data_IF_315317551879
#
_entry.id   IF_315317551879
#
_cell.length_a   1.000
_cell.length_b   1.000
_cell.length_c   1.000
_cell.angle_alpha   90.00
_cell.angle_beta   90.00
_cell.angle_gamma   90.00
#
_symmetry.space_group_name_H-M   'P 1'
#
loop_
_entity.id
_entity.type
_entity.pdbx_description
1 polymer ?
#
# COMPACT_ATOMS: atom_id res chain seq x y z
N UNK A 1 13.05 23.12 -10.89
CA UNK A 1 12.40 21.82 -10.77
C UNK A 1 10.83 21.96 -11.17
N UNK A 2 10.44 20.62 -11.74
CA UNK A 2 8.88 20.64 -12.50
C UNK A 2 7.78 20.78 -11.44
N UNK A 3 6.64 21.41 -11.70
CA UNK A 3 5.79 21.54 -10.71
C UNK A 3 4.82 20.50 -10.71
N UNK A 4 5.45 19.86 -9.41
CA UNK A 4 3.90 18.64 -9.27
C UNK A 4 2.67 19.04 -8.92
N UNK A 5 2.05 18.41 -9.88
CA UNK A 5 0.43 18.72 -9.68
C UNK A 5 -0.24 17.85 -8.98
N UNK A 6 -0.11 17.62 -7.76
CA UNK A 6 -0.78 17.00 -6.67
C UNK A 6 -2.39 16.87 -7.02
N UNK A 7 -2.94 15.14 -7.01
CA UNK A 7 -4.41 15.28 -7.34
C UNK A 7 -4.63 15.12 -5.49
N UNK A 8 -5.89 15.15 -5.29
CA UNK A 8 -6.64 15.02 -4.07
C UNK A 8 -6.99 13.16 -4.18
N UNK A 9 -6.36 12.70 -2.91
CA UNK A 9 -6.62 11.20 -3.09
C UNK A 9 -8.08 11.42 -2.48
N UNK A 10 -9.03 12.04 -1.77
CA UNK A 10 -10.36 11.71 -1.11
C UNK A 10 -11.42 11.51 -3.09
N UNK A 11 -10.60 12.35 -3.91
CA UNK A 11 -11.72 12.46 -4.90
C UNK A 11 -11.18 11.23 -5.70
N UNK A 12 -9.92 10.49 -5.58
CA UNK A 12 -10.01 9.12 -6.12
C UNK A 12 -10.45 8.04 -5.81
N UNK A 13 -10.63 7.74 -3.92
CA UNK A 13 -11.28 7.05 -3.76
C UNK A 13 -12.55 6.60 -3.54
N UNK A 14 -13.56 8.28 -3.56
CA UNK A 14 -14.79 8.00 -3.81
C UNK A 14 -14.94 7.77 -5.19
N UNK A 15 -14.07 7.73 -6.37
CA UNK A 15 -14.36 7.16 -7.38
C UNK A 15 -14.49 5.43 -7.67
N UNK A 16 -13.74 4.87 -6.63
CA UNK A 16 -13.22 3.46 -6.32
C UNK A 16 -14.63 3.12 -5.11
N UNK A 17 -14.72 3.69 -4.57
CA UNK A 17 -15.98 3.12 -3.63
C UNK A 17 -17.04 3.38 -3.74
N UNK A 18 -17.55 4.78 -4.51
CA UNK A 18 -19.14 4.63 -4.70
C UNK A 18 -19.06 3.94 -6.38
N UNK A 19 -18.39 3.38 -6.79
CA UNK A 19 -18.59 2.55 -8.14
C UNK A 19 -19.51 1.71 -7.75
N UNK A 20 -21.36 1.95 -8.26
CA UNK A 20 -22.21 1.24 -8.19
C UNK A 20 -22.04 -0.41 -8.12
N UNK A 21 -21.20 -0.92 -8.91
CA UNK A 21 -21.23 -2.61 -9.33
C UNK A 21 -20.28 -3.26 -8.58
N UNK A 22 -19.70 -2.52 -7.32
CA UNK A 22 -18.47 -2.91 -6.21
C UNK A 22 -17.62 -3.43 -7.26
N UNK A 23 -16.37 -3.02 -8.16
CA UNK A 23 -16.17 -3.46 -9.33
C UNK A 23 -14.73 -3.69 -8.48
N UNK A 24 -14.37 -2.65 -7.79
CA UNK A 24 -13.10 -2.44 -6.93
C UNK A 24 -12.29 -3.53 -5.76
N UNK A 25 -11.53 -4.31 -5.97
CA UNK A 25 -11.27 -4.84 -4.48
C UNK A 25 -9.82 -4.38 -3.98
N UNK A 26 -9.99 -4.52 -2.66
CA UNK A 26 -8.78 -3.86 -2.23
C UNK A 26 -7.73 -5.04 -1.40
N UNK A 27 -6.51 -5.53 -1.85
CA UNK A 27 -5.76 -6.15 -1.13
C UNK A 27 -4.43 -5.89 -0.25
N UNK A 28 -4.08 -5.94 0.90
CA UNK A 28 -3.07 -5.38 1.46
C UNK A 28 -1.51 -6.41 1.21
N UNK A 29 -0.57 -5.44 0.37
CA UNK A 29 0.64 -6.03 0.30
C UNK A 29 1.86 -6.41 1.34
N UNK A 30 1.69 -5.27 2.37
CA UNK A 30 2.64 -4.99 3.30
C UNK A 30 3.91 -4.19 3.29
N UNK A 31 4.60 -4.30 3.61
CA UNK A 31 5.68 -3.14 3.56
C UNK A 31 6.15 -3.78 2.05
N UNK A 32 5.90 -2.49 0.92
CA UNK A 32 7.27 -2.82 -0.26
C UNK A 32 7.87 -1.94 -0.57
N UNK A 33 8.83 -1.98 -1.25
CA UNK A 33 9.69 -0.45 -2.11
C UNK A 33 8.53 -0.31 -3.25
N UNK A 34 9.02 1.25 -3.28
CA UNK A 34 7.84 2.33 -3.89
C UNK A 34 9.04 3.15 -4.82
N UNK A 35 8.56 3.52 -5.87
CA UNK A 35 9.06 4.85 -6.46
C UNK A 35 8.39 5.97 -6.17
N UNK A 36 9.13 6.69 -5.53
CA UNK A 36 8.21 8.25 -4.91
C UNK A 36 7.36 8.95 -6.26
N UNK A 37 8.37 8.98 -7.27
CA UNK A 37 7.69 9.72 -8.74
C UNK A 37 6.56 9.18 -9.04
N UNK A 38 5.82 7.90 -8.76
CA UNK A 38 4.73 7.36 -9.26
C UNK A 38 3.38 7.82 -7.98
N UNK A 39 3.87 8.45 -7.10
CA UNK A 39 2.74 8.99 -6.45
C UNK A 39 2.44 9.98 -6.73
N UNK A 40 0.77 9.87 -7.06
CA UNK A 40 0.49 11.30 -7.68
C UNK A 40 -0.61 12.16 -6.64
N UNK A 41 -1.05 11.53 -6.04
CA UNK A 41 -2.03 12.18 -4.95
C UNK A 41 -1.42 12.17 -3.65
N UNK A 42 -2.15 13.25 -2.70
CA UNK A 42 -2.33 13.10 -1.26
C UNK A 42 -3.23 13.43 -0.80
N UNK A 43 -3.53 12.88 1.06
CA UNK A 43 -4.95 12.34 1.32
C UNK A 43 -5.01 14.15 2.40
N UNK A 44 -4.09 14.80 2.38
CA UNK A 44 -4.16 16.01 2.89
C UNK A 44 -2.80 16.87 2.57
N UNK A 45 -3.78 18.56 2.81
CA UNK A 45 -2.06 19.97 2.52
C UNK A 45 -0.91 18.93 3.36
N UNK A 46 -0.18 19.81 2.77
CA UNK A 46 1.42 19.51 3.18
C UNK A 46 1.29 20.76 4.37
N UNK A 47 1.37 20.46 6.06
CA UNK A 47 2.01 21.65 6.89
C UNK A 47 3.96 21.76 6.58
N UNK A 48 3.91 23.12 5.93
CA UNK A 48 5.20 23.60 5.60
C UNK A 48 6.01 23.61 7.28
N UNK A 49 5.89 23.54 8.46
CA UNK A 49 6.27 23.25 9.28
C UNK A 49 6.59 21.69 9.44
N UNK A 50 5.89 21.00 9.38
CA UNK A 50 6.28 19.54 9.89
C UNK A 50 7.31 19.16 8.25
N UNK A 51 7.29 19.69 7.26
CA UNK A 51 7.80 19.67 5.88
C UNK A 51 9.26 19.87 6.35
N UNK A 52 9.50 21.26 6.90
CA UNK A 52 10.56 21.91 7.61
C UNK A 52 11.41 20.86 8.52
N UNK A 53 11.01 20.42 9.15
CA UNK A 53 11.44 19.29 10.51
C UNK A 53 12.12 17.95 9.82
N UNK A 54 11.02 17.43 8.64
CA UNK A 54 11.68 16.78 7.70
C UNK A 54 12.57 16.97 6.99
N UNK A 55 13.01 18.04 6.28
CA UNK A 55 14.27 18.47 5.59
C UNK A 55 15.28 18.41 6.74
N UNK A 56 14.98 19.01 7.46
CA UNK A 56 16.28 18.91 8.58
C UNK A 56 16.73 17.74 8.62
N UNK A 57 15.70 16.95 9.26
CA UNK A 57 16.09 15.46 9.53
C UNK A 57 17.12 15.14 8.75
N UNK A 58 16.43 14.77 7.24
CA UNK A 58 16.94 14.14 6.11
C UNK A 58 18.04 14.82 5.96
N UNK A 59 18.83 16.08 6.25
CA UNK A 59 19.89 16.78 6.09
C UNK A 59 20.90 16.39 6.70
N UNK A 60 20.68 16.26 7.76
CA UNK A 60 21.23 15.70 9.09
C UNK A 60 21.81 14.26 8.99
N UNK A 61 20.73 13.26 8.88
CA UNK A 61 21.17 11.88 9.03
C UNK A 61 20.86 11.43 7.61
N UNK A 62 20.59 11.92 6.65
CA UNK A 62 19.61 11.07 5.37
C UNK A 62 18.58 10.71 5.69
N UNK A 63 18.47 10.10 4.37
CA UNK A 63 16.91 9.58 4.03
C UNK A 63 17.03 8.30 4.81
N UNK A 64 16.00 7.91 5.66
CA UNK A 64 15.54 6.40 6.22
C UNK A 64 14.37 6.52 6.29
N UNK A 65 14.03 5.27 5.88
CA UNK A 65 12.90 4.15 6.04
C UNK A 65 12.39 3.97 7.69
N UNK A 66 12.44 4.80 8.11
CA UNK A 66 11.63 5.16 9.75
C UNK A 66 10.05 4.73 9.90
N UNK A 67 10.16 3.38 10.05
CA UNK A 67 8.19 3.05 10.33
C UNK A 67 7.80 3.29 9.08
N UNK A 68 7.89 2.08 8.36
CA UNK A 68 7.40 2.03 6.44
C UNK A 68 6.51 2.28 6.79
N UNK A 69 5.76 1.62 7.79
CA UNK A 69 4.16 0.99 7.80
C UNK A 69 3.23 2.06 8.27
N UNK A 70 4.21 3.79 8.55
CA UNK A 70 3.06 4.62 8.71
C UNK A 70 3.09 5.70 7.28
N UNK A 71 3.91 5.11 6.00
CA UNK A 71 3.47 5.74 5.13
C UNK A 71 2.64 4.64 4.01
N UNK A 72 1.60 5.22 4.09
CA UNK A 72 -0.16 4.82 3.89
C UNK A 72 -0.02 4.85 2.21
N UNK A 73 -0.18 3.40 1.11
CA UNK A 73 -0.67 3.85 -0.15
C UNK A 73 -1.68 3.20 -0.65
N UNK A 74 -2.18 3.42 -1.61
CA UNK A 74 -2.57 2.54 -2.80
C UNK A 74 -2.15 2.49 -3.66
N UNK A 75 -1.82 1.25 -4.61
CA UNK A 75 -1.55 1.36 -5.55
C UNK A 75 -2.70 0.97 -6.83
N UNK A 76 -3.12 1.74 -7.47
CA UNK A 76 -4.20 1.87 -8.51
C UNK A 76 -3.71 0.68 -9.39
N UNK A 77 -4.95 0.43 -10.11
CA UNK A 77 -4.74 -0.86 -11.45
C UNK A 77 -3.61 -0.14 -12.51
N UNK A 78 -4.32 1.10 -12.77
CA UNK A 78 -3.19 1.82 -13.73
C UNK A 78 -1.49 1.93 -13.41
N UNK A 79 -1.31 1.22 -11.67
CA UNK A 79 0.02 1.68 -11.42
C UNK A 79 0.53 2.87 -10.68
N UNK A 80 -0.04 3.73 -10.68
CA UNK A 80 -0.04 5.02 -9.98
C UNK A 80 -0.22 4.46 -8.79
N UNK A 81 0.68 5.69 -7.54
CA UNK A 81 0.21 5.47 -5.99
C UNK A 81 -0.45 6.95 -5.32
N UNK A 82 -1.38 6.46 -4.67
CA UNK A 82 -1.91 7.47 -3.54
C UNK A 82 -1.35 7.15 -2.68
N UNK A 83 -1.59 8.32 -1.64
CA UNK A 83 -1.31 8.19 0.03
C UNK A 83 -2.92 8.05 0.73
N UNK A 84 -3.18 7.20 1.22
CA UNK A 84 -4.37 7.04 1.74
C UNK A 84 -3.83 7.16 3.36
N UNK A 85 -4.48 8.22 3.73
CA UNK A 85 -4.37 8.52 5.48
C UNK A 85 -3.20 8.76 5.72
N UNK A 86 -2.11 8.08 6.29
CA UNK A 86 -0.85 8.73 6.28
C UNK A 86 0.39 8.71 6.27
N UNK A 87 1.23 9.82 6.19
CA UNK A 87 2.88 9.27 5.48
C UNK A 87 2.67 10.71 4.38
N UNK A 88 1.63 11.21 4.23
CA UNK A 88 1.70 12.63 3.32
C UNK A 88 3.17 13.46 2.71
N UNK A 89 3.50 13.54 4.18
CA UNK A 89 4.97 15.02 4.24
C UNK A 89 6.05 14.18 3.50
N UNK A 90 5.75 12.66 4.01
CA UNK A 90 7.15 11.81 3.64
C UNK A 90 7.11 11.28 1.84
N UNK A 91 5.69 10.89 1.75
CA UNK A 91 5.67 10.82 -0.01
C UNK A 91 5.84 12.09 -0.69
N UNK A 92 5.12 13.40 -0.42
CA UNK A 92 5.79 14.36 -0.47
C UNK A 92 7.36 15.01 -1.02
N UNK A 93 8.27 14.76 0.12
CA UNK A 93 9.32 15.23 0.25
C UNK A 93 10.21 14.25 -0.88
N UNK A 94 9.48 12.67 -0.56
CA UNK A 94 10.65 11.63 -1.45
C UNK A 94 10.61 11.87 -2.73
N UNK A 95 9.50 12.32 -3.06
CA UNK A 95 9.13 12.40 -4.48
C UNK A 95 9.49 14.16 -5.18
N UNK A 96 9.59 14.96 -4.08
CA UNK A 96 9.99 15.97 -4.59
C UNK A 96 11.31 16.05 -4.84
N UNK A 97 12.34 16.19 -3.76
CA UNK A 97 13.80 15.38 -3.26
C UNK A 97 14.52 14.01 -4.24
N UNK A 98 13.39 13.87 -5.08
CA UNK A 98 14.04 12.96 -6.07
C UNK A 98 14.58 11.76 -5.79
N UNK A 99 13.81 11.05 -3.87
CA UNK A 99 14.49 9.96 -3.76
C UNK A 99 14.01 8.79 -5.02
N UNK A 100 15.13 7.90 -5.10
CA UNK A 100 14.94 6.84 -5.79
C UNK A 100 14.01 5.79 -5.19
N UNK A 101 14.14 5.71 -4.00
CA UNK A 101 12.98 4.14 -3.80
C UNK A 101 12.78 4.81 -2.22
N UNK A 102 11.35 4.32 -1.68
CA UNK A 102 11.02 4.92 -0.17
C UNK A 102 10.79 2.99 0.07
N UNK A 103 10.70 2.60 1.24
CA UNK A 103 9.93 1.77 1.45
C UNK A 103 8.13 2.18 2.55
N UNK A 104 6.96 1.52 2.16
CA UNK A 104 5.62 1.91 2.38
C UNK A 104 4.79 0.90 2.72
N UNK A 105 3.79 0.92 3.64
CA UNK A 105 2.75 -0.14 3.47
C UNK A 105 1.45 0.36 2.17
N UNK A 106 1.87 -0.70 1.55
CA UNK A 106 1.05 -0.79 -0.02
C UNK A 106 -0.43 -1.60 0.04
N UNK A 107 -1.49 -1.30 -0.03
CA UNK A 107 -2.85 -2.12 -0.49
C UNK A 107 -2.65 -1.42 -2.04
N UNK A 108 -3.27 -2.70 -2.68
CA UNK A 108 -3.22 -3.14 -4.17
C UNK A 108 -4.93 -2.94 -4.46
N UNK A 109 -5.22 -1.57 -5.23
CA UNK A 109 -6.50 -1.43 -5.75
C UNK A 109 -6.53 -2.70 -7.19
N UNK A 110 -7.58 -3.39 -7.04
CA UNK A 110 -7.98 -4.53 -8.13
C UNK A 110 -9.34 -4.05 -8.63
N UNK A 111 -9.46 -3.74 -9.84
CA UNK A 111 -10.38 -3.67 -11.27
C UNK A 111 -10.69 -5.44 -11.34
N UNK A 112 -11.93 -5.88 -10.56
CA UNK A 112 -12.26 -7.17 -10.77
C UNK A 112 -13.38 -7.70 -11.79
N UNK A 113 -13.66 -6.06 -12.15
CA UNK A 113 -14.30 -6.09 -14.12
C UNK A 113 -13.73 -6.26 -15.27
N UNK A 114 -12.39 -6.54 -15.02
CA UNK A 114 -11.11 -6.91 -16.16
C UNK A 114 -10.80 -8.05 -15.69
N UNK A 115 -11.46 -8.94 -14.90
CA UNK A 115 -10.97 -10.52 -14.90
C UNK A 115 -12.44 -11.15 -14.79
N UNK A 116 -12.14 -12.93 -15.11
CA UNK A 116 -13.21 -13.62 -15.17
C UNK A 116 -13.67 -14.13 -13.61
N UNK A 117 -15.06 -14.26 -13.57
CA UNK A 117 -15.39 -14.81 -12.80
C UNK A 117 -14.29 -15.81 -11.71
N UNK A 118 -13.92 -16.73 -11.90
CA UNK A 118 -12.88 -17.99 -11.23
C UNK A 118 -11.51 -16.97 -11.19
N UNK A 119 -10.99 -16.08 -11.72
CA UNK A 119 -9.90 -14.99 -11.30
C UNK A 119 -10.90 -14.16 -9.94
N UNK A 120 -11.45 -13.55 -10.31
CA UNK A 120 -12.01 -12.87 -8.89
C UNK A 120 -11.96 -13.74 -7.65
N UNK A 121 -13.06 -14.25 -8.16
CA UNK A 121 -13.12 -15.59 -6.67
C UNK A 121 -11.93 -16.33 -6.39
N UNK A 122 -10.49 -16.45 -7.04
CA UNK A 122 -9.36 -16.90 -6.57
C UNK A 122 -8.62 -15.53 -5.90
N UNK A 123 -8.89 -14.08 -6.45
CA UNK A 123 -8.31 -13.06 -6.08
C UNK A 123 -8.71 -12.98 -4.49
N UNK A 124 -10.33 -13.25 -4.44
CA UNK A 124 -11.32 -13.00 -3.08
C UNK A 124 -10.63 -14.51 -1.98
N UNK A 125 -10.24 -15.69 -2.48
CA UNK A 125 -10.24 -16.53 -1.53
C UNK A 125 -8.81 -17.10 -1.43
N UNK A 126 -8.26 -16.26 -2.18
CA UNK A 126 -6.58 -16.67 -1.68
C UNK A 126 -6.41 -15.13 -0.88
N UNK A 127 -7.08 -13.85 -1.03
CA UNK A 127 -7.28 -12.50 0.37
C UNK A 127 -7.59 -13.16 1.76
N UNK A 128 -8.77 -13.97 1.15
CA UNK A 128 -9.48 -14.08 2.70
C UNK A 128 -8.65 -15.36 3.24
N UNK A 129 -8.12 -16.41 2.78
CA UNK A 129 -7.53 -17.36 3.55
C UNK A 129 -6.17 -16.50 4.24
N UNK A 130 -5.35 -15.89 3.73
CA UNK A 130 -4.13 -14.76 4.26
C UNK A 130 -5.00 -14.00 5.69
N UNK A 131 -6.24 -13.59 5.19
CA UNK A 131 -6.56 -12.79 6.39
C UNK A 131 -7.12 -13.01 7.27
N UNK A 132 -7.53 -14.92 7.07
CA UNK A 132 -7.61 -15.47 8.12
C UNK A 132 -6.54 -16.00 9.55
N UNK A 133 -4.92 -16.48 7.94
CA UNK A 133 -3.76 -17.38 8.77
C UNK A 133 -3.60 -15.82 9.82
N UNK A 134 -3.40 -14.55 9.35
CA UNK A 134 -2.71 -13.38 9.98
C UNK A 134 -4.04 -13.00 11.29
N UNK A 135 -5.30 -13.13 11.11
CA UNK A 135 -5.70 -13.33 12.51
C UNK A 135 -5.82 -13.95 13.31
N UNK A 136 -5.64 -15.54 12.91
CA UNK A 136 -5.02 -16.36 13.90
C UNK A 136 -3.62 -16.16 14.80
N UNK A 137 -2.90 -15.67 14.08
CA UNK A 137 -1.34 -14.93 14.40
C UNK A 137 -2.09 -14.19 15.40
N UNK A 138 -2.13 -13.31 14.92
CA UNK A 138 -2.87 -11.58 15.79
C UNK A 138 -3.13 -12.21 17.38
N UNK A 139 -4.13 -12.98 16.82
CA UNK A 139 -5.18 -14.04 18.63
C UNK A 139 -4.28 -14.89 18.90
N UNK A 140 -2.89 -15.13 18.84
CA UNK A 140 -2.51 -16.56 19.61
C UNK A 140 -1.75 -16.46 20.70
N UNK A 141 -1.89 -17.11 21.77
CA UNK A 141 -1.64 -17.26 23.09
C UNK A 141 -0.39 -18.00 23.29
N UNK A 142 0.98 -17.64 23.21
CA UNK A 142 2.25 -18.85 23.38
C UNK A 142 2.71 -18.96 22.09
N UNK A 143 4.24 -18.50 22.83
CA UNK A 143 5.72 -18.76 21.73
C UNK A 143 5.82 -19.80 20.75
N UNK A 144 5.32 -21.29 21.42
CA UNK A 144 5.23 -22.62 20.20
C UNK A 144 3.79 -22.34 19.28
N UNK A 145 2.64 -21.57 19.53
CA UNK A 145 1.26 -21.36 18.60
C UNK A 145 1.41 -20.37 17.70
N UNK A 146 2.63 -19.33 18.25
CA UNK A 146 2.81 -18.22 17.92
C UNK A 146 3.49 -18.78 16.33
N UNK A 147 4.50 -19.44 16.33
CA UNK A 147 5.58 -19.58 15.48
C UNK A 147 4.34 -20.37 14.41
N UNK A 148 3.84 -21.46 14.97
CA UNK A 148 3.26 -22.10 13.98
C UNK A 148 1.98 -21.72 12.78
N UNK A 149 1.69 -20.85 13.77
CA UNK A 149 0.63 -19.35 12.87
C UNK A 149 1.13 -18.54 12.26
N UNK A 150 2.41 -18.04 12.88
CA UNK A 150 3.10 -17.48 12.05
C UNK A 150 3.42 -17.90 10.27
N UNK A 151 4.14 -19.39 10.86
CA UNK A 151 4.58 -20.14 9.30
C UNK A 151 3.20 -20.33 8.08
N UNK A 152 2.02 -20.05 8.75
CA UNK A 152 0.55 -20.60 8.11
C UNK A 152 0.19 -19.37 7.72
N UNK A 153 0.18 -18.33 8.44
CA UNK A 153 0.38 -16.77 7.37
C UNK A 153 1.33 -16.50 6.26
N UNK A 154 2.69 -17.04 6.63
CA UNK A 154 3.52 -16.53 5.85
C UNK A 154 3.65 -17.72 4.40
N UNK A 155 2.85 -18.71 4.41
CA UNK A 155 2.51 -19.69 3.33
C UNK A 155 1.30 -19.21 2.64
N UNK A 156 0.13 -18.28 3.06
CA UNK A 156 -0.97 -17.79 2.79
C UNK A 156 -0.89 -16.80 2.25
N UNK A 157 0.36 -15.73 2.94
CA UNK A 157 1.29 -15.07 1.82
C UNK A 157 1.87 -15.09 0.57
N UNK A 158 2.30 -16.13 0.57
CA UNK A 158 3.18 -16.65 -0.51
C UNK A 158 2.24 -16.97 -1.62
N UNK A 159 1.16 -17.98 -1.29
CA UNK A 159 0.43 -18.21 -2.40
C UNK A 159 -0.37 -17.24 -2.85
N UNK A 160 -1.32 -16.44 -2.06
CA UNK A 160 -2.11 -15.07 -2.23
C UNK A 160 -0.87 -14.38 -3.21
N UNK A 161 0.29 -14.11 -3.02
CA UNK A 161 0.69 -13.23 -4.72
C UNK A 161 1.12 -14.13 -5.19
N UNK A 162 1.55 -15.16 -4.86
CA UNK A 162 1.66 -16.27 -6.39
C UNK A 162 0.94 -15.95 -7.62
N UNK A 163 -0.89 -16.18 -7.11
CA UNK A 163 -1.91 -15.92 -7.56
C UNK A 163 -2.24 -14.74 -8.32
N UNK A 164 -1.60 -13.88 -7.27
CA UNK A 164 -1.79 -12.26 -8.02
C UNK A 164 -1.04 -12.12 -8.76
N UNK A 165 0.69 -12.67 -8.94
CA UNK A 165 1.39 -12.71 -9.76
C UNK A 165 1.41 -13.21 -10.96
N UNK A 166 0.53 -14.71 -11.18
CA UNK A 166 0.19 -15.23 -12.03
C UNK A 166 -0.91 -14.44 -13.09
N UNK A 167 -1.86 -13.22 -12.73
CA UNK A 167 -2.51 -12.61 -13.01
C UNK A 167 -1.93 -11.29 -13.65
N UNK A 168 -0.77 -11.28 -13.78
CA UNK A 168 0.22 -10.14 -13.63
C UNK A 168 -0.33 -8.36 -12.82
N UNK A 169 -1.14 -8.96 -11.62
CA UNK A 169 -1.72 -7.57 -11.15
C UNK A 169 -0.40 -7.21 -9.73
N UNK A 170 0.78 -7.87 -9.60
CA UNK A 170 1.85 -7.21 -9.09
C UNK A 170 3.23 -7.83 -9.03
#
# INVERSE_FOLDING_TARGET
MKEIKWKSTQKIQKKITESKEQKYYKVDLGIQKVEPKKIVALSRPIDDRKLERLRKSVKDDGWTDINPQTILLWKLPNGDLIVDGEGNHRAYYSRTEEVKEIKAEVSLIIDLSKLTKNQQEGVINSNCAYLIARNNYINSEGESEDKEKMDLMVEAEKERNRFLKSLSLI
#
